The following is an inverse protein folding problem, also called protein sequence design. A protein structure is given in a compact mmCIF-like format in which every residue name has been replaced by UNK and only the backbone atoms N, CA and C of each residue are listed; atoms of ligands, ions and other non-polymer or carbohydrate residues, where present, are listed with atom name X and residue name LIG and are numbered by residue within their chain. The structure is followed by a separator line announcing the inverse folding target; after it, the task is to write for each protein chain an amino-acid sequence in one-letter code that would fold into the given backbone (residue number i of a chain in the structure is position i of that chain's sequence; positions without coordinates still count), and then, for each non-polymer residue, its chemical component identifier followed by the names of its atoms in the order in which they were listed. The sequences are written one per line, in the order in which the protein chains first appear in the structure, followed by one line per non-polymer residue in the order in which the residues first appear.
data_IF_130922408947
#
_entry.id   IF_130922408947
#
_cell.length_a   1.000
_cell.length_b   1.000
_cell.length_c   1.000
_cell.angle_alpha   90.00
_cell.angle_beta   90.00
_cell.angle_gamma   90.00
#
_symmetry.space_group_name_H-M   'P 1'
#
loop_
_entity.id
_entity.type
_entity.pdbx_description
1 polymer ?
#
# COMPACT_ATOMS: atom_id res chain seq x y z
N UNK A 1 -26.06 -37.66 32.62
CA UNK A 1 -25.80 -36.51 31.48
C UNK A 1 -24.30 -35.65 31.01
N UNK A 2 -23.30 -36.05 31.06
CA UNK A 2 -22.13 -35.62 30.70
C UNK A 2 -21.38 -34.87 29.10
N UNK A 3 -22.67 -34.21 28.93
CA UNK A 3 -22.86 -33.86 26.99
C UNK A 3 -22.39 -32.26 27.18
N UNK A 4 -22.04 -31.09 27.93
CA UNK A 4 -21.67 -30.16 27.27
C UNK A 4 -20.22 -29.38 28.18
N UNK A 5 -19.47 -30.62 28.34
CA UNK A 5 -18.03 -29.93 28.65
C UNK A 5 -17.04 -30.08 27.16
N UNK A 6 -17.23 -29.66 26.40
CA UNK A 6 -16.23 -29.54 25.60
C UNK A 6 -16.99 -28.68 23.95
N UNK A 7 -18.25 -29.25 23.93
CA UNK A 7 -19.16 -28.20 23.29
C UNK A 7 -18.60 -26.42 22.64
N UNK A 8 -18.87 -26.16 24.35
CA UNK A 8 -18.17 -24.87 24.38
C UNK A 8 -17.37 -24.29 24.09
N UNK A 9 -15.86 -25.20 24.88
CA UNK A 9 -15.03 -24.70 24.59
C UNK A 9 -14.38 -24.78 22.71
N UNK A 10 -15.38 -25.98 21.89
CA UNK A 10 -14.94 -26.09 20.93
C UNK A 10 -15.68 -25.10 20.24
N UNK A 11 -16.53 -24.69 20.39
CA UNK A 11 -17.18 -22.99 19.98
C UNK A 11 -16.56 -21.98 20.25
N UNK A 12 -16.13 -21.61 21.69
CA UNK A 12 -15.33 -20.60 21.68
C UNK A 12 -14.18 -20.40 21.08
N UNK A 13 -13.33 -21.58 20.81
CA UNK A 13 -12.07 -21.49 19.59
C UNK A 13 -12.25 -21.20 18.70
N UNK A 14 -13.47 -21.56 17.69
CA UNK A 14 -13.87 -21.87 16.82
C UNK A 14 -14.21 -19.95 16.49
N UNK A 15 -15.37 -19.57 17.56
CA UNK A 15 -15.34 -18.13 17.34
C UNK A 15 -14.33 -17.03 17.53
N UNK A 16 -13.34 -17.33 18.56
CA UNK A 16 -11.84 -17.21 18.55
C UNK A 16 -11.00 -16.49 16.91
N UNK A 17 -11.25 -17.90 16.49
CA UNK A 17 -10.45 -17.96 15.40
C UNK A 17 -11.24 -17.08 14.07
N UNK A 18 -12.88 -17.04 14.28
CA UNK A 18 -13.39 -16.49 13.04
C UNK A 18 -13.12 -14.63 13.57
N UNK A 19 -12.68 -14.39 14.67
CA UNK A 19 -12.34 -13.19 15.05
C UNK A 19 -11.11 -12.29 14.53
N UNK A 20 -10.11 -13.52 14.79
CA UNK A 20 -8.74 -13.47 14.51
C UNK A 20 -8.75 -13.60 12.75
N UNK A 21 -9.63 -13.95 12.27
CA UNK A 21 -9.25 -13.73 10.75
C UNK A 21 -10.46 -12.42 10.42
N UNK A 22 -11.04 -12.16 11.40
CA UNK A 22 -11.95 -10.74 10.58
C UNK A 22 -11.28 -9.70 10.75
N UNK A 23 -10.09 -9.69 11.81
CA UNK A 23 -9.27 -8.45 12.44
C UNK A 23 -7.67 -8.46 11.49
N UNK A 24 -7.37 -9.80 10.88
CA UNK A 24 -6.32 -10.13 9.99
C UNK A 24 -6.74 -9.64 9.04
N UNK A 25 -8.09 -9.51 8.02
CA UNK A 25 -8.66 -9.17 6.73
C UNK A 25 -8.75 -7.09 7.08
N UNK A 26 -9.03 -6.92 8.05
CA UNK A 26 -9.42 -5.41 8.22
C UNK A 26 -8.19 -5.01 8.56
N UNK A 27 -6.86 -5.63 9.25
CA UNK A 27 -5.44 -5.09 9.08
C UNK A 27 -5.18 -5.03 7.72
N UNK A 28 -4.92 -6.17 6.77
CA UNK A 28 -4.49 -6.01 5.50
C UNK A 28 -5.87 -4.72 4.49
N UNK A 29 -7.14 -4.89 4.49
CA UNK A 29 -7.63 -3.85 4.24
C UNK A 29 -6.89 -2.67 4.93
N UNK A 30 -6.50 -2.00 6.10
CA UNK A 30 -6.15 -0.69 6.46
C UNK A 30 -4.72 -0.62 5.95
N UNK A 31 -3.90 -1.75 5.90
CA UNK A 31 -2.40 -1.55 4.92
C UNK A 31 -2.75 -1.55 3.30
N UNK A 32 -3.78 -2.18 2.93
CA UNK A 32 -4.00 -1.53 1.45
C UNK A 32 -4.60 0.05 0.74
N UNK A 33 -5.29 0.67 2.49
CA UNK A 33 -5.79 1.71 1.94
C UNK A 33 -4.93 2.59 2.58
N UNK A 34 -3.94 2.52 3.06
CA UNK A 34 -2.72 3.47 4.17
C UNK A 34 -1.65 3.53 2.60
N UNK A 35 -1.12 2.12 2.16
CA UNK A 35 -0.83 1.76 0.91
C UNK A 35 -1.06 3.29 -0.50
N UNK A 36 -2.14 2.99 -0.77
CA UNK A 36 -2.50 3.67 -1.60
C UNK A 36 -2.52 5.35 -1.54
N UNK A 37 -2.76 5.83 -0.07
CA UNK A 37 -2.60 7.06 0.31
C UNK A 37 -1.15 7.28 0.27
N UNK A 38 -0.48 6.89 0.82
CA UNK A 38 1.13 6.95 0.41
C UNK A 38 1.61 6.76 -1.15
N UNK A 39 1.00 6.31 -2.04
CA UNK A 39 0.92 6.48 -3.26
C UNK A 39 0.77 7.38 -4.32
N UNK A 40 -0.81 8.02 -3.71
CA UNK A 40 -0.85 9.42 -4.26
C UNK A 40 0.03 10.63 -3.49
N UNK A 41 0.57 10.58 -2.39
CA UNK A 41 1.33 11.42 -1.92
C UNK A 41 2.76 11.67 -2.55
N UNK A 42 2.92 10.13 -2.66
CA UNK A 42 4.29 10.22 -3.51
C UNK A 42 4.10 10.97 -5.80
N UNK A 43 2.98 10.49 -5.64
CA UNK A 43 2.69 11.44 -7.62
C UNK A 43 2.84 12.41 -7.34
N UNK A 44 1.91 13.59 -6.31
CA UNK A 44 2.31 14.70 -5.99
C UNK A 44 3.75 15.34 -5.74
N UNK A 45 4.24 14.73 -4.95
CA UNK A 45 5.56 15.32 -4.50
C UNK A 45 6.45 14.80 -5.75
N UNK A 46 6.08 14.02 -6.69
CA UNK A 46 7.16 13.87 -8.15
C UNK A 46 6.56 14.77 -8.90
N UNK A 47 5.43 14.96 -9.29
CA UNK A 47 5.32 15.94 -9.59
C UNK A 47 5.63 17.84 -9.13
N UNK A 48 5.46 17.80 -8.27
CA UNK A 48 6.20 18.89 -7.73
C UNK A 48 8.02 19.05 -7.90
N UNK A 49 8.37 17.92 -7.71
CA UNK A 49 10.16 17.69 -8.08
C UNK A 49 10.24 17.91 -9.40
N UNK A 50 9.24 17.56 -10.79
CA UNK A 50 9.33 17.68 -11.87
C UNK A 50 9.35 18.75 -12.40
N UNK A 51 8.20 19.83 -11.99
CA UNK A 51 8.10 21.36 -11.81
C UNK A 51 9.43 22.31 -11.53
N UNK A 52 9.86 21.77 -10.20
CA UNK A 52 10.68 22.72 -9.68
C UNK A 52 11.38 22.06 -10.65
N UNK A 53 12.73 21.00 -11.15
CA UNK A 53 13.48 20.64 -11.77
C UNK A 53 13.59 20.09 -13.30
N UNK A 54 12.54 20.73 -13.64
CA UNK A 54 12.15 20.88 -15.36
C UNK A 54 13.45 21.22 -16.05
N UNK A 55 13.99 22.40 -16.14
CA UNK A 55 15.66 22.36 -16.16
C UNK A 55 16.73 21.76 -16.32
N UNK A 56 16.43 21.34 -14.69
CA UNK A 56 17.68 20.04 -14.76
C UNK A 56 17.38 18.92 -15.64
N UNK A 57 16.29 18.61 -15.44
CA UNK A 57 15.89 17.23 -16.10
C UNK A 57 16.00 17.07 -17.58
N UNK A 58 15.83 18.40 -18.50
CA UNK A 58 16.07 18.84 -19.91
C UNK A 58 17.01 18.86 -20.31
N UNK A 59 18.52 19.35 -19.31
CA UNK A 59 19.71 19.55 -19.53
C UNK A 59 20.73 18.82 -19.21
N UNK A 60 20.56 17.58 -18.47
CA UNK A 60 21.04 16.66 -17.62
C UNK A 60 20.32 15.14 -17.90
N UNK A 61 21.10 14.51 -19.16
CA UNK A 61 20.85 13.42 -19.26
C UNK A 61 20.84 12.14 -18.05
N UNK A 62 21.53 12.22 -17.21
CA UNK A 62 21.38 11.43 -16.19
C UNK A 62 20.59 11.98 -15.30
N UNK A 63 20.33 12.89 -14.92
CA UNK A 63 18.83 12.95 -14.21
C UNK A 63 17.97 12.37 -15.03
N UNK A 64 17.44 12.92 -16.00
CA UNK A 64 16.69 12.26 -16.54
C UNK A 64 16.19 10.77 -16.77
N UNK A 65 17.08 10.01 -17.00
CA UNK A 65 16.90 8.14 -16.87
C UNK A 65 16.64 8.28 -15.49
N UNK A 66 17.41 8.67 -14.79
CA UNK A 66 17.01 8.47 -13.19
C UNK A 66 15.63 9.03 -12.71
N UNK A 67 14.79 9.83 -13.45
CA UNK A 67 13.71 10.68 -13.14
C UNK A 67 12.70 9.78 -13.63
N UNK A 68 12.85 9.03 -15.19
CA UNK A 68 12.44 8.30 -15.90
C UNK A 68 11.69 6.68 -15.28
N UNK A 69 13.21 6.08 -14.65
CA UNK A 69 13.13 4.90 -14.03
C UNK A 69 12.26 4.92 -12.74
N UNK A 70 12.18 6.25 -11.95
CA UNK A 70 11.70 6.34 -11.00
C UNK A 70 9.68 6.49 -11.06
N UNK A 71 9.40 7.07 -12.47
CA UNK A 71 8.31 7.76 -12.68
C UNK A 71 7.97 5.79 -13.49
N UNK A 72 8.72 5.26 -14.11
CA UNK A 72 8.10 3.51 -14.84
C UNK A 72 7.51 2.90 -13.46
N UNK A 73 8.53 2.83 -12.50
CA UNK A 73 8.75 1.77 -11.25
C UNK A 73 7.20 1.94 -10.40
N UNK A 74 6.45 3.34 -10.40
CA UNK A 74 5.48 3.72 -10.10
C UNK A 74 4.50 3.62 -10.81
N UNK A 75 4.72 3.13 -12.50
CA UNK A 75 3.72 2.92 -13.36
C UNK A 75 2.99 4.42 -14.15
N UNK A 76 3.69 5.57 -13.19
CA UNK A 76 3.32 6.80 -14.13
C UNK A 76 4.24 7.33 -15.27
N UNK A 77 3.46 7.87 -16.44
CA UNK A 77 4.27 8.26 -17.73
C UNK A 77 4.85 9.58 -17.30
N UNK A 78 6.08 9.65 -17.15
CA UNK A 78 6.76 11.14 -17.19
C UNK A 78 6.71 11.95 -18.13
N UNK A 79 5.96 11.72 -19.78
CA UNK A 79 6.47 12.52 -21.06
C UNK A 79 4.61 12.73 -20.95
N UNK A 80 3.76 12.76 -20.18
CA UNK A 80 2.81 13.05 -20.31
C UNK A 80 2.17 15.07 -20.10
#
# INVERSE_FOLDING_TARGET
MRRGVGVAAAKNKSLAQARYKDKGNEIEQNQMAQMAKQMEKFKVNLEDFAAKHKEDIRKDPGVRVSFQEMCASIGVDPLA
#
